data_IF_942001441361
#
_entry.id   IF_942001441361
#
_cell.length_a   1.000
_cell.length_b   1.000
_cell.length_c   1.000
_cell.angle_alpha   90.00
_cell.angle_beta   90.00
_cell.angle_gamma   90.00
#
_symmetry.space_group_name_H-M   'P 1'
#
loop_
_entity.id
_entity.type
_entity.pdbx_description
1 polymer ?
#
# COMPACT_ATOMS: atom_id res chain seq x y z
N UNK A 1 5.03 -15.18 13.42
CA UNK A 1 4.58 -14.17 14.36
C UNK A 1 3.89 -13.24 13.37
N UNK A 2 2.32 -13.08 14.09
CA UNK A 2 1.33 -11.71 13.54
C UNK A 2 1.55 -11.00 14.33
N UNK A 3 1.97 -9.91 13.77
CA UNK A 3 1.66 -8.39 14.58
C UNK A 3 0.57 -7.65 14.67
N UNK A 4 -0.79 -7.31 15.94
CA UNK A 4 -1.38 -7.09 16.05
C UNK A 4 -1.68 -5.65 16.55
N UNK A 5 -2.30 -4.73 15.66
CA UNK A 5 -2.51 -3.46 16.01
C UNK A 5 -4.08 -3.60 16.21
N UNK A 6 -4.39 -2.56 17.62
CA UNK A 6 -5.25 -2.77 18.50
C UNK A 6 -5.57 -1.08 18.49
N UNK A 7 -6.76 -0.71 17.35
CA UNK A 7 -7.33 0.59 18.34
C UNK A 7 -9.46 0.57 18.55
N UNK A 8 -9.54 1.56 18.77
CA UNK A 8 -11.19 1.54 19.50
C UNK A 8 -11.93 1.82 18.62
N UNK A 9 -13.26 1.51 18.55
CA UNK A 9 -14.37 1.55 17.31
C UNK A 9 -14.18 0.50 16.17
N UNK A 10 -15.39 0.46 15.83
CA UNK A 10 -15.53 -0.53 13.82
C UNK A 10 -14.77 0.07 13.18
N UNK A 11 -13.47 -0.23 13.30
CA UNK A 11 -12.70 0.39 11.84
C UNK A 11 -12.14 -1.14 10.88
N UNK A 12 -13.17 -2.07 11.12
CA UNK A 12 -12.84 -3.65 10.05
C UNK A 12 -12.70 -3.24 8.61
N UNK A 13 -12.96 -1.98 8.32
CA UNK A 13 -12.49 -1.51 6.91
C UNK A 13 -10.91 -0.85 6.74
N UNK A 14 -10.39 -2.00 5.94
CA UNK A 14 -8.29 -1.47 5.90
C UNK A 14 -8.76 -1.92 4.59
N UNK A 15 -7.67 -1.46 3.47
CA UNK A 15 -7.06 -1.52 2.84
C UNK A 15 -5.53 -2.36 2.90
N UNK A 16 -6.10 -3.90 1.95
CA UNK A 16 -5.10 -4.62 2.05
C UNK A 16 -3.64 -4.44 1.05
N UNK A 17 -3.98 -3.25 0.18
CA UNK A 17 -2.63 -3.08 -0.23
C UNK A 17 -1.75 -2.09 0.66
N UNK A 18 -2.13 -1.63 1.30
CA UNK A 18 -1.65 -0.51 2.59
C UNK A 18 -0.62 -1.06 3.39
N UNK A 19 0.78 -0.59 3.35
CA UNK A 19 1.89 -1.15 3.89
C UNK A 19 2.59 -0.55 5.00
N UNK A 20 2.41 -1.15 6.11
CA UNK A 20 3.03 -0.52 7.39
C UNK A 20 4.28 -0.97 7.55
N UNK A 21 5.60 0.41 7.86
CA UNK A 21 6.57 0.53 8.27
C UNK A 21 7.13 1.52 7.23
N UNK A 22 8.84 1.38 7.01
CA UNK A 22 9.38 0.57 7.49
C UNK A 22 9.28 0.47 9.45
N UNK A 23 9.68 -0.94 10.12
CA UNK A 23 9.76 -0.69 11.27
C UNK A 23 11.31 -0.25 11.88
N UNK A 24 11.63 -0.17 13.09
CA UNK A 24 12.86 -0.28 13.71
C UNK A 24 14.33 -1.13 13.12
N UNK A 25 13.91 -2.44 12.42
CA UNK A 25 14.28 -3.48 12.15
C UNK A 25 14.13 -3.36 10.04
N UNK A 26 13.85 -2.34 9.80
CA UNK A 26 13.31 -2.19 8.11
C UNK A 26 12.33 -3.33 7.58
N UNK A 27 11.45 -4.24 8.79
CA UNK A 27 10.08 -4.94 8.29
C UNK A 27 9.17 -4.14 7.64
N UNK A 28 8.41 -4.66 7.10
CA UNK A 28 7.43 -4.10 6.42
C UNK A 28 6.31 -4.99 6.46
N UNK A 29 5.14 -4.70 6.53
CA UNK A 29 3.90 -5.44 6.72
C UNK A 29 2.63 -5.06 5.83
N UNK A 30 1.71 -5.81 5.78
CA UNK A 30 -0.02 -5.90 5.16
C UNK A 30 -0.88 -6.36 6.27
N UNK A 31 -2.11 -5.67 5.86
CA UNK A 31 -3.16 -5.86 7.19
C UNK A 31 -3.69 -7.18 6.09
N UNK A 32 -4.02 -8.66 7.06
CA UNK A 32 -4.92 -9.08 6.43
C UNK A 32 -6.09 -9.81 7.05
N UNK A 33 -5.89 -9.25 8.37
CA UNK A 33 -7.65 -9.37 8.78
C UNK A 33 -8.05 -8.44 9.86
N UNK A 34 -9.19 -8.25 9.76
CA UNK A 34 -9.43 -7.07 10.91
C UNK A 34 -10.67 -7.66 12.07
N UNK A 35 -10.96 -7.52 13.07
CA UNK A 35 -12.07 -8.37 14.04
C UNK A 35 -12.29 -7.69 14.98
N UNK A 36 -13.68 -6.75 15.19
CA UNK A 36 -14.31 -6.14 15.98
C UNK A 36 -14.54 -6.65 17.01
N UNK A 37 -14.01 -6.50 18.58
CA UNK A 37 -14.75 -6.67 19.74
C UNK A 37 -16.32 -5.79 19.82
N UNK A 38 -17.16 -5.87 20.33
CA UNK A 38 -18.28 -5.01 20.70
C UNK A 38 -17.86 -5.23 22.02
N UNK A 39 -17.78 -5.83 22.78
CA UNK A 39 -17.40 -5.75 24.64
C UNK A 39 -16.57 -5.09 24.79
N UNK A 40 -15.63 -4.34 24.00
CA UNK A 40 -14.29 -3.83 23.98
C UNK A 40 -14.39 -2.55 23.89
N UNK A 41 -15.20 -2.85 22.83
CA UNK A 41 -15.12 -1.39 21.73
C UNK A 41 -13.72 -1.15 20.77
N UNK A 42 -13.44 -2.17 20.61
CA UNK A 42 -11.97 -2.11 20.00
C UNK A 42 -11.69 -2.81 18.70
N UNK A 43 -11.11 -2.58 17.58
CA UNK A 43 -10.69 -3.23 16.53
C UNK A 43 -9.26 -4.21 16.59
N UNK A 44 -9.37 -5.36 16.51
CA UNK A 44 -7.67 -5.78 16.07
C UNK A 44 -7.50 -6.02 14.68
N UNK A 45 -6.39 -5.46 14.17
CA UNK A 45 -5.91 -5.75 13.04
C UNK A 45 -4.60 -6.49 12.76
N UNK A 46 -4.46 -7.53 12.28
CA UNK A 46 -3.75 -8.39 12.29
C UNK A 46 -3.09 -8.34 11.17
N UNK A 47 -1.93 -7.98 10.99
CA UNK A 47 -0.67 -7.79 10.09
C UNK A 47 0.16 -9.27 10.20
N UNK A 48 0.71 -9.12 8.75
CA UNK A 48 1.43 -9.98 8.01
C UNK A 48 2.41 -9.49 7.44
N UNK A 49 3.73 -10.01 7.92
CA UNK A 49 5.15 -9.35 7.16
C UNK A 49 5.43 -9.47 5.72
N UNK A 50 5.72 -8.22 4.54
CA UNK A 50 5.66 -8.45 3.22
C UNK A 50 7.38 -8.78 2.98
N UNK A 51 7.71 -10.11 2.42
CA UNK A 51 8.98 -10.02 1.84
C UNK A 51 9.70 -9.36 1.37
N UNK A 52 11.22 -8.93 1.61
CA UNK A 52 11.70 -7.91 1.11
C UNK A 52 11.63 -8.68 -0.72
N UNK A 53 11.77 -9.29 -1.24
CA UNK A 53 11.49 -9.70 -2.39
C UNK A 53 10.44 -9.01 -3.34
N UNK A 54 9.19 -9.62 -2.80
CA UNK A 54 8.18 -8.98 -3.02
C UNK A 54 8.16 -7.37 -2.73
N UNK A 55 8.81 -6.63 -1.78
CA UNK A 55 8.92 -5.46 -1.75
C UNK A 55 9.18 -4.64 -3.51
N UNK A 56 10.76 -5.60 -3.53
CA UNK A 56 11.34 -5.47 -4.60
C UNK A 56 10.63 -5.57 -5.92
N UNK A 57 9.58 -6.28 -6.25
CA UNK A 57 8.93 -6.52 -7.09
C UNK A 57 8.29 -5.59 -7.44
N UNK A 58 7.29 -5.25 -6.39
CA UNK A 58 6.01 -4.40 -6.11
C UNK A 58 6.38 -2.72 -6.72
N UNK A 59 7.78 -2.75 -6.07
CA UNK A 59 8.54 -1.59 -6.48
C UNK A 59 9.11 -1.37 -8.08
N UNK A 60 9.82 -2.71 -8.61
CA UNK A 60 10.00 -2.47 -10.11
C UNK A 60 8.79 -2.24 -11.05
N UNK A 61 8.09 -3.02 -10.73
CA UNK A 61 6.59 -2.79 -11.61
C UNK A 61 6.24 -1.40 -11.45
N UNK A 62 5.74 -1.22 -10.15
CA UNK A 62 5.63 0.45 -9.97
C UNK A 62 6.30 1.79 -10.81
N UNK A 63 7.72 1.25 -10.93
CA UNK A 63 8.56 2.60 -11.79
C UNK A 63 8.58 1.96 -13.15
N UNK A 64 8.12 0.71 -13.96
CA UNK A 64 7.54 0.70 -14.99
C UNK A 64 6.10 1.30 -15.46
N UNK A 65 5.13 1.17 -14.54
CA UNK A 65 4.39 1.66 -14.90
C UNK A 65 4.25 3.01 -14.72
N UNK A 66 4.94 3.82 -13.91
CA UNK A 66 5.22 5.22 -13.64
C UNK A 66 6.03 5.78 -15.48
N UNK A 67 6.44 4.61 -15.65
CA UNK A 67 7.36 4.86 -16.69
C UNK A 67 6.52 5.02 -18.07
N UNK A 68 5.67 4.14 -18.15
CA UNK A 68 4.74 3.99 -19.16
C UNK A 68 3.94 4.83 -19.24
N UNK A 69 3.33 5.88 -17.80
CA UNK A 69 2.41 7.19 -18.36
C UNK A 69 3.20 8.24 -18.40
N UNK A 70 4.46 8.43 -18.16
CA UNK A 70 5.29 9.33 -19.17
C UNK A 70 5.51 9.49 -20.19
N UNK A 71 5.56 8.53 -21.03
CA UNK A 71 6.43 7.85 -22.44
C UNK A 71 4.45 8.02 -22.92
N UNK A 72 3.51 8.00 -22.68
CA UNK A 72 2.25 7.91 -23.41
C UNK A 72 2.09 9.54 -22.80
N UNK A 73 2.00 10.36 -22.06
CA UNK A 73 1.94 11.91 -21.69
C UNK A 73 2.59 12.42 -23.02
N UNK A 74 4.13 12.16 -22.90
CA UNK A 74 5.20 12.89 -23.92
C UNK A 74 4.47 12.86 -24.93
N UNK A 75 3.80 11.72 -25.77
CA UNK A 75 3.59 11.42 -27.27
C UNK A 75 2.07 12.27 -27.24
N UNK A 76 1.38 12.36 -26.49
CA UNK A 76 0.50 12.33 -26.35
C UNK A 76 0.35 14.13 -26.54
N UNK A 77 1.77 14.94 -26.28
CA UNK A 77 1.68 16.35 -26.34
C UNK A 77 2.38 16.63 -27.65
N UNK A 78 3.25 15.02 -27.56
CA UNK A 78 3.88 15.56 -29.25
C UNK A 78 3.03 15.20 -30.63
N UNK A 79 1.86 14.77 -30.70
CA UNK A 79 0.53 14.49 -31.39
C UNK A 79 0.21 15.68 -31.21
N UNK A 80 -0.20 16.02 -30.09
CA UNK A 80 -1.27 17.41 -30.05
C UNK A 80 -1.39 18.16 -29.64
N UNK A 81 0.14 18.79 -29.25
CA UNK A 81 0.86 20.23 -28.94
C UNK A 81 -0.25 20.98 -28.38
N UNK A 82 -0.61 20.46 -26.80
CA UNK A 82 -0.93 20.89 -25.86
C UNK A 82 0.00 21.64 -24.63
N UNK A 83 0.59 22.93 -25.33
CA UNK A 83 1.52 23.41 -24.60
C UNK A 83 1.94 24.48 -25.77
N UNK A 84 0.79 25.75 -24.91
CA UNK A 84 0.59 27.20 -25.02
C UNK A 84 1.55 27.78 -26.16
N UNK A 85 0.55 28.10 -27.13
CA UNK A 85 0.31 29.25 -28.12
C UNK A 85 -0.31 30.61 -27.38
#
# INVERSE_FOLDING_TARGET
MTDTLNYRGDCRNFDPDHIYGPDLFRGCYRAFTAEFDAATDRTSLHLVPIPLAELQERAITKSLELQAERDIRERIEQLFGTGAA
#
